data_IF_662616735877
#
_entry.id   IF_662616735877
#
_cell.length_a   1.000
_cell.length_b   1.000
_cell.length_c   1.000
_cell.angle_alpha   90.00
_cell.angle_beta   90.00
_cell.angle_gamma   90.00
#
_symmetry.space_group_name_H-M   'P 1'
#
loop_
_entity.id
_entity.type
_entity.pdbx_description
1 polymer ?
#
# COMPACT_ATOMS: atom_id res chain seq x y z
N UNK A 1 -1.49 7.44 6.50
CA UNK A 1 -1.83 7.33 5.35
C UNK A 1 -0.44 6.85 4.82
N UNK A 2 0.02 6.00 4.19
CA UNK A 2 0.92 6.52 2.96
C UNK A 2 0.55 5.98 1.92
N UNK A 3 1.00 6.99 0.59
CA UNK A 3 0.37 6.80 -0.89
C UNK A 3 1.14 7.56 -1.49
N UNK A 4 0.88 6.71 -3.44
CA UNK A 4 1.17 7.73 -4.32
C UNK A 4 0.34 8.81 -4.34
N UNK A 5 0.73 9.52 -5.72
CA UNK A 5 0.12 10.71 -6.24
C UNK A 5 -1.95 10.47 -6.23
N UNK A 6 -2.25 8.69 -5.84
CA UNK A 6 -3.72 8.59 -6.15
C UNK A 6 -4.40 9.54 -5.17
N UNK A 7 -3.64 9.29 -3.79
CA UNK A 7 -4.51 10.07 -2.88
C UNK A 7 -4.19 11.57 -2.42
N UNK A 8 -3.46 12.06 -3.22
CA UNK A 8 -3.18 13.56 -2.82
C UNK A 8 -4.80 14.53 -2.50
N UNK A 9 -4.43 15.22 -1.04
CA UNK A 9 -5.66 15.90 -0.72
C UNK A 9 -6.71 15.48 0.12
N UNK A 10 -6.48 13.77 0.29
CA UNK A 10 -7.42 13.15 0.93
C UNK A 10 -7.50 13.40 2.75
N UNK A 11 -6.53 14.11 3.22
CA UNK A 11 -6.35 14.54 4.39
C UNK A 11 -7.66 15.54 4.53
N UNK A 12 -8.25 16.20 3.41
CA UNK A 12 -9.16 17.35 3.59
C UNK A 12 -10.41 16.79 4.43
N UNK A 13 -10.58 15.55 4.03
CA UNK A 13 -11.29 14.32 3.78
C UNK A 13 -11.74 13.49 4.83
N UNK A 14 -11.09 13.13 5.60
CA UNK A 14 -11.00 12.48 6.30
C UNK A 14 -10.80 13.21 8.09
N UNK A 15 -11.97 13.34 8.65
CA UNK A 15 -11.74 14.16 10.11
C UNK A 15 -10.97 13.27 11.29
N UNK A 16 -9.93 12.23 11.10
CA UNK A 16 -9.29 11.79 12.41
C UNK A 16 -8.00 11.39 11.16
N UNK A 17 -7.45 11.47 10.39
CA UNK A 17 -6.45 11.17 9.70
C UNK A 17 -5.43 12.21 10.61
N UNK A 18 -4.61 11.27 11.46
CA UNK A 18 -3.21 11.88 12.17
C UNK A 18 -2.37 12.33 10.94
N UNK A 19 -1.98 11.47 10.08
CA UNK A 19 -1.02 11.65 9.20
C UNK A 19 -1.68 11.38 7.99
N UNK A 20 -0.97 12.13 6.91
CA UNK A 20 -0.96 11.54 5.57
C UNK A 20 0.41 11.71 4.73
N UNK A 21 0.65 10.97 4.14
CA UNK A 21 2.35 10.77 3.63
C UNK A 21 2.23 10.46 2.03
N UNK A 22 1.63 11.50 1.19
CA UNK A 22 1.23 11.32 -0.08
C UNK A 22 2.91 11.48 -0.91
N UNK A 23 3.23 10.50 -1.81
CA UNK A 23 4.59 11.10 -2.32
C UNK A 23 4.60 10.61 -3.51
N UNK A 24 4.34 11.55 -4.61
CA UNK A 24 3.95 10.96 -6.28
C UNK A 24 5.24 10.30 -6.53
N UNK A 25 5.03 9.39 -7.25
CA UNK A 25 5.59 8.62 -8.03
C UNK A 25 6.53 7.28 -7.41
N UNK A 26 6.01 7.34 -6.01
CA UNK A 26 6.78 6.76 -5.01
C UNK A 26 6.55 4.74 -5.54
N UNK A 27 7.70 4.09 -5.38
CA UNK A 27 7.72 2.63 -5.55
C UNK A 27 7.43 2.20 -3.84
N UNK A 28 7.40 0.94 -3.78
CA UNK A 28 7.87 0.12 -2.33
C UNK A 28 9.17 0.12 -2.28
N UNK A 29 9.71 0.03 -2.64
CA UNK A 29 11.51 0.14 -2.48
C UNK A 29 11.65 1.41 -1.79
N UNK A 30 11.17 2.12 -2.06
CA UNK A 30 11.90 3.66 -2.06
C UNK A 30 10.78 4.09 -0.14
N UNK A 31 9.40 3.65 -0.39
CA UNK A 31 8.97 3.84 0.63
C UNK A 31 9.65 3.04 2.03
N UNK A 32 9.97 2.14 1.52
CA UNK A 32 11.04 1.08 2.66
C UNK A 32 12.12 1.89 3.53
N UNK A 33 12.61 2.59 2.70
CA UNK A 33 13.84 2.97 2.84
C UNK A 33 13.51 4.61 3.21
N UNK A 34 12.62 5.57 2.92
CA UNK A 34 12.58 6.62 3.48
C UNK A 34 11.36 7.19 4.52
N UNK A 35 10.50 6.29 4.11
CA UNK A 35 9.18 6.36 5.08
C UNK A 35 9.05 5.93 6.22
N UNK A 36 9.64 5.26 6.48
CA UNK A 36 9.37 3.96 7.71
C UNK A 36 9.91 4.73 9.06
N UNK A 37 10.54 5.12 9.51
CA UNK A 37 10.62 6.29 10.31
C UNK A 37 10.02 7.26 10.76
N UNK A 38 8.83 7.85 9.85
CA UNK A 38 7.54 8.06 10.47
C UNK A 38 6.32 7.91 11.28
N UNK A 39 7.07 6.39 11.40
CA UNK A 39 5.95 5.12 12.21
C UNK A 39 6.16 5.62 13.78
N UNK A 40 7.56 5.57 13.94
CA UNK A 40 8.35 5.29 15.00
C UNK A 40 7.27 6.14 16.14
N UNK A 41 7.11 7.27 15.88
CA UNK A 41 6.34 8.87 16.70
C UNK A 41 4.42 7.84 16.77
N UNK A 42 4.34 6.69 16.13
CA UNK A 42 2.75 6.78 16.61
C UNK A 42 3.13 5.62 18.16
N UNK A 43 2.29 6.34 19.18
CA UNK A 43 2.55 5.50 20.41
C UNK A 43 1.00 5.45 20.87
N UNK A 44 -0.02 4.99 20.45
CA UNK A 44 -1.42 4.21 20.34
C UNK A 44 -1.72 3.36 19.50
N UNK A 45 -2.59 3.13 19.38
CA UNK A 45 -3.36 1.98 18.11
C UNK A 45 -3.77 2.74 17.36
N UNK A 46 -3.21 2.44 15.91
CA UNK A 46 -3.48 3.19 15.07
C UNK A 46 -3.78 2.13 13.86
N UNK A 47 -4.67 2.51 12.60
CA UNK A 47 -4.34 1.92 11.63
C UNK A 47 -3.19 2.46 9.90
N UNK A 48 -2.72 2.00 9.41
CA UNK A 48 -1.72 2.79 8.73
C UNK A 48 -2.55 1.88 7.25
N UNK A 49 -3.12 2.39 6.25
CA UNK A 49 -3.49 2.46 5.39
C UNK A 49 -2.30 2.45 4.05
N UNK A 50 -2.16 1.49 3.46
CA UNK A 50 -1.29 1.54 2.18
C UNK A 50 -1.43 1.15 1.25
N UNK A 51 -1.41 2.14 0.27
CA UNK A 51 -1.93 2.41 -1.30
C UNK A 51 -0.74 2.54 -1.95
N UNK A 52 -0.05 1.99 -2.49
CA UNK A 52 1.26 1.93 -3.08
C UNK A 52 1.69 0.80 -4.22
N UNK A 53 2.15 0.99 -5.45
CA UNK A 53 2.15 -0.09 -6.44
C UNK A 53 2.16 -0.15 -7.86
N UNK A 54 1.67 0.67 -7.99
CA UNK A 54 0.90 1.32 -9.60
C UNK A 54 2.08 1.44 -10.00
N UNK A 55 3.47 2.04 -9.45
CA UNK A 55 5.01 2.58 -10.16
C UNK A 55 5.63 1.81 -10.24
N UNK A 56 5.41 -0.10 -9.26
CA UNK A 56 6.07 -0.50 -9.72
C UNK A 56 5.89 -1.70 -10.52
N UNK A 57 4.47 -1.67 -10.91
CA UNK A 57 3.84 -2.67 -12.09
C UNK A 57 4.66 -1.88 -13.58
N UNK A 58 4.08 -0.10 -13.02
CA UNK A 58 4.73 0.55 -14.87
C UNK A 58 5.97 0.21 -15.09
N UNK A 59 6.65 0.20 -14.07
CA UNK A 59 8.22 -0.29 -14.33
C UNK A 59 8.80 -1.63 -14.37
N UNK A 60 7.66 -2.47 -14.54
CA UNK A 60 7.87 -3.96 -15.25
C UNK A 60 8.53 -5.13 -14.17
N UNK A 61 7.89 -4.59 -12.73
CA UNK A 61 8.47 -5.57 -11.08
C UNK A 61 6.94 -6.39 -11.41
N UNK A 62 8.16 -7.70 -11.50
CA UNK A 62 6.88 -8.99 -10.95
C UNK A 62 6.23 -9.37 -9.85
N UNK A 63 5.32 -9.62 -10.32
CA UNK A 63 3.86 -9.84 -8.69
C UNK A 63 4.79 -9.63 -7.51
N UNK A 64 5.47 -11.15 -7.63
CA UNK A 64 6.33 -11.90 -6.29
C UNK A 64 7.37 -11.04 -5.83
N UNK A 65 8.23 -10.21 -6.41
CA UNK A 65 9.29 -9.02 -6.09
C UNK A 65 7.95 -7.80 -5.65
N UNK A 66 6.71 -7.16 -6.42
CA UNK A 66 6.00 -6.23 -5.95
C UNK A 66 5.49 -6.78 -4.14
N UNK A 67 4.67 -8.09 -4.18
CA UNK A 67 4.31 -8.73 -3.09
C UNK A 67 5.56 -8.71 -1.45
N UNK A 68 6.69 -9.10 -1.96
CA UNK A 68 8.15 -9.15 -1.07
C UNK A 68 7.83 -7.80 -0.61
N UNK A 69 8.09 -6.75 -1.23
CA UNK A 69 8.98 -5.69 -1.10
C UNK A 69 7.30 -4.96 -0.05
N UNK A 70 6.25 -5.18 -0.22
CA UNK A 70 4.96 -4.94 0.67
C UNK A 70 4.74 -5.68 1.90
N UNK A 71 5.25 -7.07 2.07
CA UNK A 71 5.71 -7.40 2.80
C UNK A 71 7.04 -6.86 3.61
N UNK A 72 8.20 -6.58 3.20
CA UNK A 72 8.85 -6.05 3.85
C UNK A 72 8.68 -4.56 4.33
N UNK A 73 7.94 -4.17 3.57
CA UNK A 73 7.42 -2.73 4.38
C UNK A 73 6.41 -2.88 5.09
N UNK A 74 5.26 -3.65 5.65
CA UNK A 74 4.41 -4.15 6.58
C UNK A 74 5.34 -4.78 7.71
N UNK A 75 6.25 -5.58 7.72
CA UNK A 75 7.20 -5.90 8.61
C UNK A 75 7.96 -4.50 9.17
N UNK A 76 8.35 -3.44 8.44
CA UNK A 76 9.52 -2.55 9.11
C UNK A 76 8.35 -1.64 9.69
N UNK A 77 7.00 -1.47 8.74
CA UNK A 77 5.88 -0.38 10.03
C UNK A 77 5.89 -1.31 11.11
N UNK A 78 5.46 -2.08 11.38
CA UNK A 78 4.78 -2.91 12.82
C UNK A 78 5.89 -3.42 13.18
N UNK A 79 7.40 -3.23 13.26
CA UNK A 79 8.61 -3.38 13.89
C UNK A 79 8.54 -1.92 15.32
N UNK A 80 8.52 -2.57 15.91
CA UNK A 80 9.50 -2.19 17.43
C UNK A 80 7.77 -1.03 18.01
N UNK A 81 6.65 -1.22 17.73
CA UNK A 81 5.73 -1.13 18.41
C UNK A 81 5.45 -1.54 19.82
N UNK A 82 5.08 -0.84 20.88
CA UNK A 82 4.60 -1.55 21.84
C UNK A 82 3.07 -1.63 21.84
N UNK A 83 2.50 -0.56 21.15
CA UNK A 83 0.91 -0.82 21.40
C UNK A 83 0.73 -1.93 19.80
N UNK A 84 -0.93 -2.23 19.74
CA UNK A 84 -1.34 -3.05 18.07
C UNK A 84 -1.54 -1.79 16.93
N UNK A 85 -0.38 -2.09 15.86
CA UNK A 85 -0.71 -1.15 14.76
C UNK A 85 -0.82 -2.38 13.51
N UNK A 86 -2.61 -1.83 12.93
CA UNK A 86 -3.05 -2.36 12.22
C UNK A 86 -2.53 -1.70 11.30
N UNK A 87 -2.44 -2.50 10.00
CA UNK A 87 -2.10 -2.24 8.11
C UNK A 87 -3.60 -2.76 7.73
N UNK A 88 -3.62 -1.65 6.40
CA UNK A 88 -4.49 -1.94 5.30
C UNK A 88 -3.91 -1.85 4.43
N UNK A 89 -4.03 -2.70 3.44
CA UNK A 89 -3.62 -2.58 2.28
C UNK A 89 -4.71 -2.66 1.07
N UNK A 90 -4.08 -1.14 0.49
CA UNK A 90 -5.12 -1.36 -1.20
C UNK A 90 -4.69 -2.26 -2.14
N UNK A 91 -5.65 -2.15 -3.01
CA UNK A 91 -5.88 -2.74 -4.45
C UNK A 91 -4.56 -1.90 -4.98
N UNK A 92 -3.51 -2.10 -6.32
CA UNK A 92 -3.11 -1.60 -6.54
C UNK A 92 -4.33 -1.62 -7.61
N UNK A 93 -4.78 -0.32 -8.43
CA UNK A 93 -6.09 0.09 -8.97
C UNK A 93 -5.37 -0.01 -10.56
N UNK A 94 -6.35 -0.58 -11.54
CA UNK A 94 -6.42 -0.65 -12.77
C UNK A 94 -5.89 0.51 -13.69
N UNK A 95 -5.26 0.74 -14.62
CA UNK A 95 -5.05 1.98 -15.40
C UNK A 95 -5.82 2.06 -16.61
N UNK A 96 -6.14 3.50 -17.34
CA UNK A 96 -6.71 3.01 -18.89
C UNK A 96 -5.48 2.52 -19.72
N UNK A 97 -4.31 2.78 -19.08
CA UNK A 97 -2.97 2.90 -19.81
C UNK A 97 -2.94 1.63 -19.59
N UNK A 98 -3.09 0.59 -19.21
CA UNK A 98 -3.01 -0.98 -18.70
C UNK A 98 -2.70 -1.71 -20.04
N UNK A 99 -1.93 -2.54 -20.31
CA UNK A 99 -2.17 -3.19 -21.36
C UNK A 99 -2.06 -4.78 -20.98
N UNK A 100 -1.74 -5.72 -22.06
CA UNK A 100 -1.58 -6.90 -21.94
C UNK A 100 -0.72 -8.06 -21.05
N UNK A 101 0.31 -6.90 -20.74
CA UNK A 101 1.38 -7.54 -19.70
C UNK A 101 0.85 -6.70 -18.31
N UNK A 102 0.68 -5.84 -18.18
CA UNK A 102 0.40 -4.71 -16.86
C UNK A 102 -0.43 -5.23 -15.87
N UNK A 103 -1.40 -5.73 -17.10
CA UNK A 103 -2.83 -5.87 -16.40
C UNK A 103 -2.95 -7.26 -15.66
N UNK A 104 -2.70 -8.45 -16.10
CA UNK A 104 -2.06 -9.40 -15.28
C UNK A 104 -1.55 -9.72 -14.50
N UNK A 105 -0.46 -8.25 -14.87
CA UNK A 105 0.75 -8.15 -13.11
C UNK A 105 -0.14 -8.10 -12.08
N UNK A 106 -0.85 -6.69 -12.91
CA UNK A 106 -1.86 -6.11 -11.18
C UNK A 106 -2.46 -6.64 -10.44
N UNK A 107 -3.06 -8.26 -11.66
CA UNK A 107 -4.45 -9.05 -10.67
C UNK A 107 -3.75 -9.80 -10.15
N UNK A 108 -2.27 -10.31 -10.34
CA UNK A 108 -1.67 -11.33 -9.72
C UNK A 108 -0.65 -10.64 -8.12
N UNK A 109 -0.75 -9.79 -8.56
CA UNK A 109 0.05 -8.99 -7.31
C UNK A 109 -1.46 -8.66 -6.25
N UNK A 110 -2.17 -8.06 -7.06
CA UNK A 110 -3.44 -8.06 -5.79
C UNK A 110 -3.88 -9.62 -5.44
N UNK A 111 -3.99 -10.68 -5.86
CA UNK A 111 -4.44 -11.22 -5.78
C UNK A 111 -3.00 -12.39 -4.34
N UNK A 112 -1.52 -11.70 -4.99
CA UNK A 112 -0.42 -11.86 -3.72
C UNK A 112 -0.84 -11.36 -2.28
N UNK A 113 -1.12 -9.62 -2.57
CA UNK A 113 -1.56 -9.00 -1.26
C UNK A 113 -2.69 -9.58 -0.66
N UNK A 114 -3.51 -9.63 -0.90
CA UNK A 114 -4.89 -10.36 -0.34
C UNK A 114 -3.95 -11.95 0.56
N UNK A 115 -3.54 -13.01 -0.01
CA UNK A 115 -2.86 -13.74 0.28
C UNK A 115 -2.06 -13.36 1.51
N UNK A 116 -1.01 -12.45 1.41
CA UNK A 116 -0.20 -11.83 2.58
C UNK A 116 -1.20 -11.31 3.53
N UNK A 117 -1.85 -10.76 3.20
CA UNK A 117 -2.95 -9.76 4.40
C UNK A 117 -3.29 -10.87 5.09
N UNK A 118 -4.02 -12.29 4.42
CA UNK A 118 -4.55 -13.58 5.06
C UNK A 118 -2.98 -13.54 6.38
N UNK A 119 -2.21 -14.14 5.79
CA UNK A 119 -1.27 -14.53 6.64
C UNK A 119 -0.68 -13.84 7.90
N UNK A 120 -0.62 -12.35 7.69
CA UNK A 120 -0.17 -11.37 8.72
C UNK A 120 -0.92 -11.09 9.25
N UNK A 121 -0.04 -10.85 10.59
CA UNK A 121 -1.09 -10.65 12.24
C UNK A 121 -1.68 -9.06 11.74
N UNK A 122 -2.61 -8.37 12.41
CA UNK A 122 -3.16 -6.96 11.87
C UNK A 122 -3.29 -6.99 10.50
N UNK A 123 -3.29 -7.58 9.75
CA UNK A 123 -3.61 -6.86 8.44
C UNK A 123 -4.73 -7.13 8.18
N UNK A 124 -5.30 -6.35 7.08
CA UNK A 124 -6.05 -6.22 6.01
C UNK A 124 -5.71 -5.92 4.85
N UNK A 125 -6.70 -6.73 3.58
CA UNK A 125 -6.90 -6.18 2.57
C UNK A 125 -8.29 -5.77 2.37
N UNK A 126 -7.53 -4.41 1.65
CA UNK A 126 -9.08 -3.27 0.89
C UNK A 126 -8.84 -3.61 -0.63
N UNK A 127 -10.50 -4.39 -0.67
CA UNK A 127 -10.36 -4.62 -2.56
C UNK A 127 -10.65 -3.53 -3.06
N UNK A 128 -9.91 -2.33 -3.16
CA UNK A 128 -10.40 -0.94 -3.70
C UNK A 128 -10.56 -1.16 -5.05
N UNK A 129 -9.85 -1.72 -5.82
CA UNK A 129 -9.84 -1.94 -7.41
C UNK A 129 -11.17 -2.05 -7.98
N UNK A 130 -12.44 -3.11 -7.49
CA UNK A 130 -13.46 -3.10 -8.14
C UNK A 130 -14.42 -1.71 -8.17
N UNK A 131 -13.87 -0.60 -7.25
CA UNK A 131 -14.55 0.72 -7.23
C UNK A 131 -14.39 1.41 -8.76
N UNK A 132 -13.28 1.10 -9.56
CA UNK A 132 -13.09 1.66 -10.55
C UNK A 132 -12.86 0.51 -11.95
N UNK A 133 -13.45 -0.45 -11.37
CA UNK A 133 -13.97 -1.39 -13.01
C UNK A 133 -15.03 -0.82 -13.64
N UNK A 134 -15.85 -0.13 -13.09
CA UNK A 134 -17.00 0.55 -13.65
C UNK A 134 -16.56 1.86 -14.88
N UNK A 135 -15.78 2.16 -15.40
CA UNK A 135 -15.24 3.03 -16.32
C UNK A 135 -14.42 2.70 -17.63
#
# INVERSE_FOLDING_TARGET
MLSDSMCRGVEEHIPNLTAAYVHPGTFLRRSLEQHTGRFDRVTREALVVVHIGTNDVASGLSPAAIVGQMEALIDRIQRGHAEPLYVAVCSIVPRPVDNEWTRPTVRETNRGFRQLCQQKHNCIYLPTGTLFLEY
#
